data_IF_407507757939
#
_entry.id   IF_407507757939
#
_cell.length_a   1.000
_cell.length_b   1.000
_cell.length_c   1.000
_cell.angle_alpha   90.00
_cell.angle_beta   90.00
_cell.angle_gamma   90.00
#
_symmetry.space_group_name_H-M   'P 1'
#
loop_
_entity.id
_entity.type
_entity.pdbx_description
1 polymer ?
#
# COMPACT_ATOMS: atom_id res chain seq x y z
N UNK A 1 21.16 -11.74 7.74
CA UNK A 1 19.91 -12.16 8.59
C UNK A 1 19.08 -10.86 8.16
N UNK A 2 18.09 -11.28 7.41
CA UNK A 2 17.17 -10.10 7.35
C UNK A 2 16.01 -9.80 8.55
N UNK A 3 16.33 -8.73 9.44
CA UNK A 3 15.84 -8.19 10.17
C UNK A 3 14.99 -8.07 10.38
N UNK A 4 13.53 -8.48 11.15
CA UNK A 4 11.78 -7.92 10.79
C UNK A 4 12.03 -6.44 11.20
N UNK A 5 12.54 -5.72 11.60
CA UNK A 5 13.21 -4.37 11.70
C UNK A 5 12.98 -3.63 10.63
N UNK A 6 14.03 -4.34 9.55
CA UNK A 6 14.16 -3.93 8.42
C UNK A 6 13.02 -3.92 7.27
N UNK A 7 12.13 -5.15 7.53
CA UNK A 7 11.08 -4.96 6.70
C UNK A 7 9.54 -4.17 7.07
N UNK A 8 9.41 -3.67 8.52
CA UNK A 8 8.89 -2.88 8.98
C UNK A 8 9.00 -1.56 8.34
N UNK A 9 9.84 -1.10 8.17
CA UNK A 9 11.03 0.20 8.10
C UNK A 9 10.44 0.06 6.28
N UNK A 10 10.74 -0.99 5.47
CA UNK A 10 10.43 -0.99 4.30
C UNK A 10 8.86 -1.03 3.70
N UNK A 11 8.33 -1.55 4.83
CA UNK A 11 6.48 -1.53 4.46
C UNK A 11 6.15 -0.04 4.85
N UNK A 12 6.64 0.32 5.64
CA UNK A 12 6.41 1.71 6.21
C UNK A 12 6.54 3.19 5.12
N UNK A 13 7.82 2.81 5.11
CA UNK A 13 8.12 3.58 3.68
C UNK A 13 7.92 3.58 2.57
N UNK A 14 7.19 2.52 1.84
CA UNK A 14 6.08 2.07 0.90
C UNK A 14 5.46 2.79 0.60
N UNK A 15 4.32 3.04 1.65
CA UNK A 15 2.90 2.95 2.04
C UNK A 15 2.96 4.25 2.16
N UNK A 16 3.90 5.10 2.51
CA UNK A 16 3.92 6.46 2.58
C UNK A 16 4.11 7.09 0.73
N UNK A 17 4.88 6.59 0.04
CA UNK A 17 4.91 6.41 -1.13
C UNK A 17 3.62 6.51 -2.00
N UNK A 18 3.14 5.43 -1.49
CA UNK A 18 1.62 5.16 -2.27
C UNK A 18 0.81 5.97 -1.82
N UNK A 19 0.53 6.28 -0.32
CA UNK A 19 -0.54 7.34 -0.31
C UNK A 19 -0.38 8.46 -0.63
N UNK A 20 0.78 9.01 -0.44
CA UNK A 20 1.23 10.33 -1.46
C UNK A 20 0.33 10.52 -2.72
N UNK A 21 0.94 9.44 -3.80
CA UNK A 21 0.11 9.28 -5.08
C UNK A 21 -1.43 9.05 -5.06
N UNK A 22 -1.85 8.13 -4.14
CA UNK A 22 -3.42 7.98 -3.65
C UNK A 22 -4.07 9.32 -3.39
N UNK A 23 -3.50 10.01 -2.86
CA UNK A 23 -3.93 11.79 -2.35
C UNK A 23 -4.23 12.13 -3.72
N UNK A 24 -2.76 12.22 -4.28
CA UNK A 24 -3.34 13.58 -5.43
C UNK A 24 -4.22 12.96 -6.27
N UNK A 25 -4.50 11.32 -6.59
CA UNK A 25 -5.83 11.33 -6.99
C UNK A 25 -6.85 11.88 -6.59
N UNK A 26 -7.03 11.80 -4.82
CA UNK A 26 -8.67 12.62 -4.08
C UNK A 26 -7.91 13.95 -4.61
N UNK A 27 -6.96 14.91 -4.20
CA UNK A 27 -7.34 16.26 -4.78
C UNK A 27 -7.83 16.62 -6.63
N UNK A 28 -7.68 15.38 -7.13
CA UNK A 28 -8.35 15.75 -9.18
C UNK A 28 -9.49 15.48 -8.44
N UNK A 29 -10.60 15.14 -7.62
CA UNK A 29 -11.65 14.99 -6.84
C UNK A 29 -12.27 15.84 -5.91
N UNK A 30 -10.86 16.85 -5.95
CA UNK A 30 -11.74 17.86 -4.96
C UNK A 30 -12.08 17.15 -3.55
N UNK A 31 -11.00 16.32 -3.16
CA UNK A 31 -11.55 15.33 -1.77
C UNK A 31 -12.77 15.01 -1.69
N UNK A 32 -13.67 14.52 -2.65
CA UNK A 32 -14.93 14.05 -2.85
C UNK A 32 -15.15 13.58 -3.70
N UNK A 33 -14.85 12.33 -3.62
CA UNK A 33 -14.81 10.59 -4.60
C UNK A 33 -16.22 10.74 -4.69
N UNK A 34 -16.56 10.46 -6.62
CA UNK A 34 -17.85 10.35 -6.64
C UNK A 34 -18.27 8.58 -5.95
N UNK A 35 -20.16 8.80 -5.31
CA UNK A 35 -19.93 7.76 -4.67
C UNK A 35 -19.83 6.45 -5.27
N UNK A 36 -19.32 4.93 -4.74
CA UNK A 36 -18.98 3.89 -4.88
C UNK A 36 -18.14 3.84 -6.61
N UNK A 37 -16.95 4.81 -6.71
CA UNK A 37 -15.84 5.27 -7.11
C UNK A 37 -14.81 4.20 -5.90
N UNK A 38 -13.99 3.61 -6.92
CA UNK A 38 -12.66 3.26 -6.15
C UNK A 38 -12.12 3.91 -4.66
N UNK A 39 -11.83 5.09 -5.40
CA UNK A 39 -11.86 6.46 -3.89
C UNK A 39 -12.60 6.57 -2.84
N UNK A 40 -14.07 6.06 -3.07
CA UNK A 40 -15.15 6.04 -2.04
C UNK A 40 -14.88 5.18 -0.80
N UNK A 41 -13.91 4.37 -0.96
CA UNK A 41 -13.75 3.80 0.37
C UNK A 41 -12.73 4.44 1.85
N UNK A 42 -13.33 3.70 2.71
CA UNK A 42 -13.03 4.83 3.86
C UNK A 42 -11.19 4.36 4.06
N UNK A 43 -11.14 3.57 4.08
CA UNK A 43 -10.01 2.41 4.37
C UNK A 43 -8.53 2.86 3.32
N UNK A 44 -8.90 4.04 2.47
CA UNK A 44 -7.37 4.24 1.32
C UNK A 44 -7.29 5.80 2.00
N UNK A 45 -8.37 6.87 2.32
CA UNK A 45 -7.97 8.22 2.82
C UNK A 45 -6.98 8.08 3.73
N UNK A 46 -6.96 7.23 5.28
CA UNK A 46 -6.09 7.06 6.15
C UNK A 46 -5.10 5.56 5.89
N UNK A 47 -4.65 5.26 4.87
CA UNK A 47 -4.47 4.18 5.26
C UNK A 47 -2.71 4.26 5.77
N UNK A 48 -1.87 5.06 5.80
CA UNK A 48 -0.91 5.23 6.22
C UNK A 48 -1.28 4.70 7.98
N UNK A 49 -1.93 5.26 8.27
CA UNK A 49 -2.13 5.08 9.61
C UNK A 49 -2.40 3.63 10.05
N UNK A 50 -3.22 2.88 9.07
CA UNK A 50 -3.66 1.54 9.34
C UNK A 50 -2.54 1.12 9.53
N UNK A 51 -1.47 1.20 8.46
CA UNK A 51 -0.25 0.25 8.51
C UNK A 51 0.60 0.43 9.51
N UNK A 52 0.57 1.87 9.49
CA UNK A 52 1.69 1.85 10.95
C UNK A 52 1.17 1.59 12.41
N UNK A 53 -0.13 1.32 12.19
CA UNK A 53 -0.67 0.52 13.55
C UNK A 53 -0.67 -0.54 13.92
N UNK A 54 -0.79 -1.42 12.45
CA UNK A 54 -0.13 -2.79 12.03
C UNK A 54 1.37 -2.79 12.59
N UNK A 55 2.15 -2.30 12.09
CA UNK A 55 3.72 -2.00 12.51
C UNK A 55 3.71 -2.04 13.63
N UNK A 56 3.10 -1.17 14.49
CA UNK A 56 3.49 -1.01 16.01
C UNK A 56 3.21 -1.96 16.78
N UNK A 57 2.49 -2.96 16.26
CA UNK A 57 1.75 -4.30 16.56
C UNK A 57 2.61 -5.69 16.40
N UNK A 58 3.22 -5.01 15.41
CA UNK A 58 4.37 -6.40 14.79
C UNK A 58 3.62 -7.04 14.32
N UNK A 59 2.16 -6.69 13.40
CA UNK A 59 1.31 -7.62 12.94
C UNK A 59 1.75 -7.14 11.05
N UNK A 60 3.05 -7.92 10.82
CA UNK A 60 3.68 -7.31 9.52
C UNK A 60 3.07 -7.68 7.80
N UNK A 61 2.33 -9.03 8.16
CA UNK A 61 1.56 -9.48 7.13
C UNK A 61 0.12 -8.73 7.01
N UNK A 62 -0.34 -8.41 7.98
CA UNK A 62 -1.69 -7.55 8.00
C UNK A 62 -1.20 -5.74 7.25
N UNK A 63 -0.04 -5.40 7.88
CA UNK A 63 0.59 -4.27 7.16
C UNK A 63 0.96 -4.98 5.81
N UNK A 64 1.28 -5.24 5.25
CA UNK A 64 1.81 -5.63 3.83
C UNK A 64 0.48 -6.11 2.84
N UNK A 65 -0.89 -6.78 3.70
CA UNK A 65 -1.83 -7.18 2.82
C UNK A 65 -2.78 -5.92 2.74
N UNK A 66 -2.23 -4.83 3.53
CA UNK A 66 -3.52 -3.69 3.35
C UNK A 66 -2.47 -2.63 2.73
N UNK A 67 -1.10 -2.64 2.87
CA UNK A 67 -0.53 -1.77 1.58
C UNK A 67 -0.76 -1.95 0.07
N UNK A 68 -1.02 -3.56 -0.39
CA UNK A 68 -0.81 -4.36 -1.03
C UNK A 68 -3.00 -3.90 -1.84
N UNK A 69 -3.87 -3.94 -0.92
CA UNK A 69 -4.56 -3.26 -1.00
C UNK A 69 -5.25 -2.03 -1.56
N UNK A 70 -4.20 -1.20 -0.73
CA UNK A 70 -4.22 0.32 -1.08
C UNK A 70 -4.01 0.35 -2.86
N UNK A 71 -2.83 -0.61 -3.28
CA UNK A 71 -2.25 0.11 -4.65
C UNK A 71 -3.53 -1.15 -5.37
N UNK A 72 -4.10 -2.27 -4.95
CA UNK A 72 -4.82 -3.08 -6.03
C UNK A 72 -6.37 -2.20 -6.06
N UNK A 73 -6.77 -1.74 -5.36
CA UNK A 73 -8.43 -0.96 -5.33
C UNK A 73 -8.45 0.06 -5.69
N UNK A 74 -7.22 0.99 -5.48
CA UNK A 74 -7.38 2.68 -6.23
C UNK A 74 -6.15 2.05 -7.24
N UNK A 75 -5.97 1.33 -8.28
CA UNK A 75 -5.37 1.17 -8.86
C UNK A 75 -4.42 2.20 -9.43
N UNK A 76 -3.55 2.95 -8.51
CA UNK A 76 -2.58 3.65 -9.23
C UNK A 76 -1.60 3.07 -9.63
N UNK A 77 -1.06 4.17 -10.58
CA UNK A 77 0.53 3.74 -11.62
C UNK A 77 1.51 3.63 -9.92
N UNK A 78 1.95 2.40 -10.22
CA UNK A 78 3.27 2.23 -9.77
C UNK A 78 4.63 1.81 -10.34
N UNK A 79 5.76 2.40 -9.47
CA UNK A 79 6.84 2.09 -10.46
C UNK A 79 7.57 0.98 -10.36
N UNK A 80 8.31 0.74 -11.18
CA UNK A 80 8.99 -0.76 -11.40
C UNK A 80 10.15 -0.91 -9.90
N UNK A 81 10.20 -0.57 -9.72
CA UNK A 81 11.10 -0.27 -8.35
C UNK A 81 10.44 -0.58 -7.42
N UNK A 82 9.19 0.20 -7.21
CA UNK A 82 8.28 0.03 -6.09
C UNK A 82 7.38 -1.24 -6.11
N UNK A 83 7.49 -1.84 -7.17
CA UNK A 83 6.72 -3.35 -7.23
C UNK A 83 7.99 -4.36 -6.95
N UNK A 84 9.19 -4.09 -7.54
CA UNK A 84 10.19 -4.70 -7.08
C UNK A 84 10.56 -5.33 -5.39
N UNK A 85 10.59 -3.94 -4.72
CA UNK A 85 10.12 -3.93 -3.80
C UNK A 85 8.95 -4.64 -2.61
N UNK A 86 7.91 -5.01 -3.37
CA UNK A 86 6.62 -5.48 -2.97
C UNK A 86 6.94 -6.55 -3.14
N UNK A 87 7.68 -7.21 -4.26
CA UNK A 87 8.31 -8.77 -4.68
C UNK A 87 8.95 -9.30 -3.16
N UNK A 88 10.11 -8.28 -2.67
CA UNK A 88 10.71 -8.76 -1.93
C UNK A 88 10.04 -8.98 -0.44
N UNK A 89 9.76 -7.90 -0.37
CA UNK A 89 8.94 -7.61 0.79
C UNK A 89 7.82 -9.44 1.08
N UNK A 90 7.43 -9.36 0.15
CA UNK A 90 6.49 -10.88 -0.08
C UNK A 90 6.75 -12.11 0.10
N UNK A 91 8.40 -11.98 -0.74
CA UNK A 91 9.47 -13.38 -0.52
C UNK A 91 9.54 -13.23 0.86
N UNK A 92 9.92 -12.21 1.87
CA UNK A 92 10.77 -12.38 2.94
C UNK A 92 9.44 -12.73 4.02
N UNK A 93 8.40 -11.91 3.96
CA UNK A 93 7.10 -12.50 4.27
C UNK A 93 6.28 -13.80 4.30
N UNK A 94 7.07 -14.31 3.02
CA UNK A 94 6.18 -15.81 2.40
C UNK A 94 4.90 -15.69 2.37
N UNK A 95 4.54 -14.63 1.75
CA UNK A 95 3.27 -14.28 1.16
C UNK A 95 3.19 -14.48 -0.23
N UNK A 96 2.40 -14.96 -1.11
CA UNK A 96 1.71 -14.74 -1.81
C UNK A 96 0.91 -14.09 -2.41
N UNK A 97 1.81 -12.76 -3.41
CA UNK A 97 0.89 -11.80 -3.85
C UNK A 97 -0.09 -12.15 -5.61
N UNK A 98 -0.99 -12.17 -5.59
CA UNK A 98 -1.99 -12.28 -7.04
C UNK A 98 -1.88 -11.18 -7.37
N UNK A 99 -1.71 -10.36 -8.59
CA UNK A 99 -2.02 -8.94 -8.97
C UNK A 99 -2.94 -9.10 -9.91
N UNK A 100 -4.08 -8.65 -9.56
CA UNK A 100 -5.39 -8.55 -10.72
C UNK A 100 -5.54 -7.55 -10.95
N UNK A 101 -4.82 -6.10 -10.66
CA UNK A 101 -5.50 -4.94 -10.96
C UNK A 101 -3.49 -3.97 -10.63
N UNK A 102 -2.91 -4.23 -11.06
CA UNK A 102 -2.04 -3.17 -11.08
C UNK A 102 -1.31 -2.36 -12.11
N UNK A 103 -0.88 -1.58 -12.21
CA UNK A 103 -0.61 -0.96 -13.34
C UNK A 103 0.87 -0.20 -13.32
N UNK A 104 1.38 -0.64 -14.37
CA UNK A 104 2.69 -0.10 -14.26
C UNK A 104 3.06 0.80 -15.20
N UNK A 105 3.89 1.83 -14.29
CA UNK A 105 4.19 3.42 -15.89
C UNK A 105 5.63 3.34 -15.53
#
# INVERSE_FOLDING_TARGET
RIMHSDVAERIGKLTKEIQKKIDLEFEKVNNKPIPGSNLDQLNLKDGVSTVHEYLSHNEFILAFEHLFYMIEETGIPILSGEFAELLQISEILKINIRTRNINFI
#
